data_IF_738786784484
#
_entry.id   IF_738786784484
#
_cell.length_a   1.000
_cell.length_b   1.000
_cell.length_c   1.000
_cell.angle_alpha   90.00
_cell.angle_beta   90.00
_cell.angle_gamma   90.00
#
_symmetry.space_group_name_H-M   'P 1'
#
loop_
_entity.id
_entity.type
_entity.pdbx_description
1 polymer ?
#
# COMPACT_ATOMS: atom_id res chain seq x y z
N UNK A 1 -3.94 10.52 -3.40
CA UNK A 1 -4.38 9.71 -2.92
C UNK A 1 -5.30 8.67 -3.39
N UNK A 2 -5.24 7.11 -3.38
CA UNK A 2 -5.63 6.83 -4.67
C UNK A 2 -7.68 7.27 -4.54
N UNK A 3 -7.99 7.57 -5.64
CA UNK A 3 -9.24 7.69 -5.18
C UNK A 3 -10.07 6.59 -4.63
N UNK A 4 -9.83 5.13 -4.44
CA UNK A 4 -10.85 4.35 -4.31
C UNK A 4 -10.49 4.00 -2.84
N UNK A 5 -9.75 4.56 -2.38
CA UNK A 5 -9.36 4.21 -0.55
C UNK A 5 -10.30 5.29 -0.20
N UNK A 6 -10.07 7.00 -0.70
CA UNK A 6 -10.70 7.84 -0.33
C UNK A 6 -12.49 7.85 -0.83
N UNK A 7 -12.80 6.93 -1.63
CA UNK A 7 -13.97 6.80 -1.58
C UNK A 7 -14.97 6.24 -0.70
N UNK A 8 -13.83 4.32 -1.21
CA UNK A 8 -14.36 3.46 -0.01
C UNK A 8 -14.38 3.67 1.66
N UNK A 9 -13.32 4.96 1.99
CA UNK A 9 -13.48 4.84 2.99
C UNK A 9 -14.50 5.99 3.58
N UNK A 10 -15.01 6.88 2.69
CA UNK A 10 -15.98 8.01 2.78
C UNK A 10 -17.35 6.92 3.19
N UNK A 11 -17.46 5.90 2.15
CA UNK A 11 -18.92 5.80 1.84
C UNK A 11 -19.18 4.26 3.10
N UNK A 12 -17.90 3.48 2.84
CA UNK A 12 -18.13 3.25 4.71
C UNK A 12 -18.28 3.46 5.58
N UNK A 13 -18.41 4.83 5.68
CA UNK A 13 -18.48 5.41 7.36
C UNK A 13 -19.72 5.95 7.25
N UNK A 14 -20.42 6.64 6.31
CA UNK A 14 -21.79 6.80 5.46
C UNK A 14 -22.48 5.58 5.78
N UNK A 15 -22.44 4.50 5.35
CA UNK A 15 -23.24 3.09 5.66
C UNK A 15 -23.20 3.26 6.76
N UNK A 16 -22.32 2.98 7.82
CA UNK A 16 -22.42 2.84 9.01
C UNK A 16 -23.03 3.41 10.34
N UNK A 17 -22.91 4.76 9.67
CA UNK A 17 -23.73 6.01 10.58
C UNK A 17 -24.95 5.89 9.93
N UNK A 18 -25.47 6.01 9.19
CA UNK A 18 -26.83 5.61 9.06
C UNK A 18 -27.37 4.61 8.91
N UNK A 19 -26.59 3.16 9.46
CA UNK A 19 -27.10 1.56 9.84
C UNK A 19 -27.49 1.99 11.50
N UNK A 20 -26.38 3.04 12.24
CA UNK A 20 -26.66 3.52 13.46
C UNK A 20 -28.11 4.30 13.82
N UNK A 21 -28.06 5.37 13.21
CA UNK A 21 -29.39 5.98 12.96
C UNK A 21 -30.61 5.58 12.48
N UNK A 22 -30.83 4.66 11.56
CA UNK A 22 -31.41 4.23 11.01
C UNK A 22 -32.50 3.49 12.20
N UNK A 23 -33.42 3.20 12.49
CA UNK A 23 -34.57 2.22 13.83
C UNK A 23 -35.35 1.90 12.86
N UNK A 24 -35.30 0.29 12.69
CA UNK A 24 -36.19 -0.47 11.81
C UNK A 24 -37.64 -0.39 12.09
N UNK A 25 -37.75 0.09 13.45
CA UNK A 25 -39.23 0.19 13.91
C UNK A 25 -39.60 0.97 13.80
N UNK A 26 -39.50 1.95 13.56
CA UNK A 26 -40.29 3.47 13.14
C UNK A 26 -40.16 4.05 12.20
N UNK A 27 -39.19 3.94 11.40
CA UNK A 27 -38.74 4.51 9.99
C UNK A 27 -38.20 5.69 9.89
N UNK A 28 -37.72 6.28 10.92
CA UNK A 28 -37.38 7.44 11.65
C UNK A 28 -35.97 7.56 11.61
N UNK A 29 -35.02 8.53 11.46
CA UNK A 29 -33.66 8.40 11.49
C UNK A 29 -33.49 9.08 13.14
N UNK A 30 -33.06 8.57 13.72
CA UNK A 30 -32.74 9.06 15.36
C UNK A 30 -31.38 9.09 15.38
N UNK A 31 -31.02 10.51 15.91
CA UNK A 31 -29.51 11.13 15.66
C UNK A 31 -29.11 10.16 17.54
N UNK A 32 -29.75 10.44 18.07
CA UNK A 32 -30.05 9.91 19.77
C UNK A 32 -28.94 8.34 19.81
N UNK A 33 -29.52 7.80 18.74
CA UNK A 33 -29.38 6.30 18.57
C UNK A 33 -27.67 6.06 18.64
N UNK A 34 -27.07 6.61 17.96
CA UNK A 34 -25.80 6.64 17.71
C UNK A 34 -24.84 7.11 18.79
N UNK A 35 -25.39 7.38 19.82
CA UNK A 35 -24.47 7.69 21.10
C UNK A 35 -24.79 6.47 21.99
N UNK A 36 -25.33 4.86 21.91
CA UNK A 36 -25.30 4.20 22.53
C UNK A 36 -24.28 3.29 22.04
N UNK A 37 -23.95 3.49 20.60
CA UNK A 37 -22.58 2.42 19.93
C UNK A 37 -20.92 3.05 20.96
N UNK A 38 -21.10 4.38 21.42
CA UNK A 38 -19.58 4.74 22.18
C UNK A 38 -19.80 4.73 23.28
N UNK A 39 -19.36 3.38 23.46
CA UNK A 39 -18.66 2.72 25.02
C UNK A 39 -17.45 3.14 25.56
N UNK A 40 -16.68 3.58 26.08
CA UNK A 40 -15.31 3.90 26.43
C UNK A 40 -14.79 2.63 26.75
N UNK A 41 -15.33 1.48 27.51
CA UNK A 41 -15.04 0.31 27.94
C UNK A 41 -14.43 -0.57 27.06
N UNK A 42 -15.90 -0.83 25.99
CA UNK A 42 -15.59 -1.27 24.77
C UNK A 42 -14.38 -1.22 23.75
N UNK A 43 -14.10 0.18 23.84
CA UNK A 43 -13.39 1.28 22.40
C UNK A 43 -12.28 0.07 23.31
N UNK A 44 -11.50 0.98 24.65
CA UNK A 44 -10.11 0.00 25.44
C UNK A 44 -10.09 -1.40 25.00
N UNK A 45 -10.66 -2.20 25.10
CA UNK A 45 -11.05 -3.67 24.94
C UNK A 45 -10.22 -3.67 23.36
N UNK A 46 -11.07 -3.62 22.27
CA UNK A 46 -11.08 -3.56 20.93
C UNK A 46 -9.48 -2.91 20.67
N UNK A 47 -9.60 -1.60 20.67
CA UNK A 47 -8.72 -1.08 20.20
C UNK A 47 -7.02 -1.55 21.48
N UNK A 48 -7.36 -2.06 22.33
CA UNK A 48 -6.40 -2.55 23.03
C UNK A 48 -6.01 -4.18 22.82
N UNK A 49 -6.77 -4.38 22.28
CA UNK A 49 -7.08 -6.29 22.12
C UNK A 49 -6.50 -6.43 20.95
N UNK A 50 -6.89 -5.05 19.87
CA UNK A 50 -5.95 -5.57 18.62
C UNK A 50 -4.94 -5.11 18.30
N UNK A 51 -4.20 -3.62 19.40
CA UNK A 51 -2.94 -3.46 19.56
C UNK A 51 -2.13 -4.52 19.72
N UNK A 52 -2.51 -5.54 21.34
CA UNK A 52 -1.60 -6.33 21.55
C UNK A 52 -1.76 -7.44 20.92
N UNK A 53 -2.62 -7.88 20.32
CA UNK A 53 -2.86 -9.06 19.33
C UNK A 53 -1.89 -9.05 18.51
N UNK A 54 -1.56 -7.80 17.81
CA UNK A 54 -0.69 -7.44 16.11
C UNK A 54 0.61 -7.39 17.30
N UNK A 55 1.28 -7.11 18.28
CA UNK A 55 2.32 -7.31 18.65
C UNK A 55 2.87 -8.65 18.94
N UNK A 56 1.82 -9.79 19.42
CA UNK A 56 2.12 -11.09 19.73
C UNK A 56 2.37 -11.34 18.55
N UNK A 57 1.59 -11.30 17.33
CA UNK A 57 1.77 -11.92 16.09
C UNK A 57 3.02 -11.41 15.32
N UNK A 58 3.61 -10.69 15.31
CA UNK A 58 4.64 -9.72 14.49
C UNK A 58 5.40 -9.49 15.37
N UNK A 59 6.92 -9.72 14.75
CA UNK A 59 7.88 -9.40 15.41
C UNK A 59 8.04 -7.72 15.85
N UNK A 60 8.93 -7.46 16.53
CA UNK A 60 8.88 -6.34 16.83
C UNK A 60 9.37 -5.08 15.85
N UNK A 61 9.74 -5.61 15.27
CA UNK A 61 10.47 -4.44 14.09
C UNK A 61 9.31 -4.39 12.83
N UNK A 62 8.54 -5.57 12.97
CA UNK A 62 7.40 -5.01 12.00
C UNK A 62 6.20 -4.46 12.20
N UNK A 63 6.30 -4.97 13.27
CA UNK A 63 5.22 -4.13 14.22
C UNK A 63 4.93 -2.73 14.86
N UNK A 64 6.50 -2.30 14.69
CA UNK A 64 6.45 -0.68 15.03
C UNK A 64 6.33 0.18 13.19
N UNK A 65 6.29 -0.61 12.08
CA UNK A 65 6.11 -0.05 11.20
C UNK A 65 4.67 -0.26 10.55
N UNK A 66 4.03 -1.22 11.51
CA UNK A 66 2.41 -1.04 11.56
C UNK A 66 1.70 0.54 10.86
N UNK A 67 2.29 1.27 12.03
CA UNK A 67 1.32 2.77 11.92
C UNK A 67 1.86 3.71 10.52
N UNK A 68 3.24 2.96 10.10
CA UNK A 68 4.14 3.90 8.93
C UNK A 68 3.34 3.03 7.43
N UNK A 69 2.81 2.02 7.63
CA UNK A 69 2.28 1.48 6.43
C UNK A 69 0.37 1.55 6.55
N UNK A 70 -0.22 2.24 7.54
CA UNK A 70 -1.13 2.55 7.41
C UNK A 70 -1.35 4.10 6.11
N UNK A 71 -0.22 4.70 7.00
CA UNK A 71 0.09 5.81 6.23
C UNK A 71 0.34 5.75 4.73
N UNK A 72 1.43 4.72 4.27
CA UNK A 72 1.45 4.54 2.91
C UNK A 72 0.36 3.80 2.36
N UNK A 73 -0.41 3.67 2.62
CA UNK A 73 -1.51 3.26 1.84
C UNK A 73 -2.47 4.25 1.73
N UNK A 74 -2.49 5.84 1.87
CA UNK A 74 -3.20 6.53 1.80
C UNK A 74 -2.54 7.16 0.64
N UNK A 75 -1.52 6.97 0.45
CA UNK A 75 -0.25 7.76 -0.47
C UNK A 75 -1.01 6.77 -2.28
N UNK A 76 -1.06 7.90 -2.97
CA UNK A 76 -1.36 7.76 -4.09
C UNK A 76 0.07 6.48 -4.59
N UNK A 77 0.17 5.12 -5.31
CA UNK A 77 0.92 4.26 -5.96
C UNK A 77 2.05 5.28 -6.87
N UNK A 78 3.07 5.82 -6.83
CA UNK A 78 3.48 6.57 -7.80
C UNK A 78 4.51 5.93 -8.98
N UNK A 79 4.12 4.58 -8.94
CA UNK A 79 5.04 3.65 -10.19
C UNK A 79 4.35 4.17 -11.40
N UNK A 80 5.05 5.13 -11.95
CA UNK A 80 4.51 5.24 -13.55
C UNK A 80 4.63 4.38 -14.26
N UNK A 81 3.65 3.21 -14.52
CA UNK A 81 3.92 1.95 -15.45
C UNK A 81 4.68 2.26 -17.08
N UNK A 82 3.86 3.29 -17.63
CA UNK A 82 4.03 3.91 -18.88
C UNK A 82 5.84 4.29 -18.83
N UNK A 83 6.00 5.50 -18.16
CA UNK A 83 7.44 5.51 -18.16
C UNK A 83 8.65 4.14 -17.67
N UNK A 84 8.14 3.39 -16.47
CA UNK A 84 8.83 2.34 -16.82
C UNK A 84 8.68 1.40 -17.83
N UNK A 85 7.82 1.65 -19.03
CA UNK A 85 7.93 0.50 -19.84
C UNK A 85 8.76 0.99 -20.50
N UNK A 86 7.89 2.54 -20.98
CA UNK A 86 9.45 2.66 -21.97
C UNK A 86 10.46 2.84 -21.63
N UNK A 87 10.84 2.55 -20.37
CA UNK A 87 12.79 2.82 -19.94
C UNK A 87 12.94 1.29 -20.00
N UNK A 88 11.91 0.41 -19.95
CA UNK A 88 12.29 -1.08 -20.34
C UNK A 88 12.83 -1.24 -21.67
N UNK A 89 12.07 -0.84 -22.45
CA UNK A 89 12.25 -0.93 -24.24
C UNK A 89 12.96 -0.15 -24.52
N UNK A 90 13.62 1.12 -23.99
CA UNK A 90 14.70 1.60 -24.73
C UNK A 90 15.98 1.13 -24.04
N UNK A 91 16.22 0.68 -23.15
CA UNK A 91 17.04 -0.49 -22.66
C UNK A 91 17.24 -1.73 -23.37
N UNK A 92 16.16 -1.92 -23.47
CA UNK A 92 16.13 -3.40 -24.60
C UNK A 92 16.71 -3.21 -26.07
N UNK A 93 16.27 -1.83 -26.50
CA UNK A 93 17.09 -1.61 -27.65
C UNK A 93 18.50 -1.46 -27.59
N UNK A 94 19.18 -0.71 -26.36
CA UNK A 94 20.62 -0.66 -26.01
C UNK A 94 21.40 -2.18 -26.18
N UNK A 95 20.38 -2.73 -25.49
CA UNK A 95 20.96 -4.21 -25.06
C UNK A 95 21.73 -4.96 -26.42
N UNK A 96 20.46 -4.80 -27.15
CA UNK A 96 20.21 -5.53 -28.25
C UNK A 96 21.59 -5.13 -29.64
N UNK A 97 22.27 -3.84 -29.81
CA UNK A 97 23.07 -3.50 -29.87
C UNK A 97 24.32 -3.31 -29.10
N UNK A 98 24.51 -3.22 -28.13
CA UNK A 98 25.85 -3.76 -27.11
C UNK A 98 25.36 -3.36 -25.48
N UNK A 99 25.60 -5.08 -24.94
CA UNK A 99 25.36 -5.28 -23.86
C UNK A 99 25.94 -4.73 -22.56
N UNK A 100 27.06 -4.14 -22.97
CA UNK A 100 27.93 -3.27 -22.08
C UNK A 100 27.61 -1.71 -22.09
N UNK A 101 26.96 -1.04 -23.46
CA UNK A 101 26.14 0.33 -23.37
C UNK A 101 25.51 0.57 -22.32
N UNK A 102 24.51 -0.68 -21.61
CA UNK A 102 23.65 -0.52 -20.59
C UNK A 102 24.47 0.14 -19.56
N UNK A 103 25.38 -0.28 -19.14
CA UNK A 103 26.01 0.68 -17.61
C UNK A 103 26.24 2.10 -18.21
N UNK A 104 26.31 2.72 -19.02
CA UNK A 104 26.22 4.17 -19.07
C UNK A 104 24.42 4.69 -19.26
N UNK A 105 23.37 4.15 -19.31
CA UNK A 105 22.14 3.81 -18.98
C UNK A 105 21.73 3.61 -17.73
N UNK A 106 22.53 2.80 -16.62
CA UNK A 106 22.47 2.56 -15.07
C UNK A 106 22.15 3.71 -14.20
N UNK A 107 23.01 4.87 -14.07
CA UNK A 107 22.53 6.38 -13.79
C UNK A 107 21.29 6.89 -13.83
N UNK A 108 20.81 6.65 -14.50
CA UNK A 108 19.40 7.49 -14.73
C UNK A 108 17.99 6.63 -14.46
N UNK A 109 18.14 5.41 -14.06
CA UNK A 109 17.18 4.71 -13.96
C UNK A 109 16.66 4.92 -12.34
N UNK A 110 15.79 5.82 -11.95
CA UNK A 110 15.56 5.97 -11.15
C UNK A 110 15.00 4.60 -9.95
N UNK A 111 14.78 3.43 -10.37
CA UNK A 111 14.10 2.23 -9.90
C UNK A 111 15.05 1.31 -9.63
N UNK A 112 15.48 1.64 -8.16
CA UNK A 112 16.60 0.67 -7.40
C UNK A 112 16.85 -0.94 -7.76
N UNK A 113 15.78 -1.40 -8.20
CA UNK A 113 15.19 -3.17 -8.27
C UNK A 113 15.99 -2.98 -9.44
N UNK A 114 15.01 -2.36 -10.75
CA UNK A 114 15.27 -2.67 -11.90
C UNK A 114 17.03 -1.99 -11.86
N UNK A 115 17.83 -1.23 -11.49
CA UNK A 115 18.89 -0.83 -12.11
C UNK A 115 19.69 -1.90 -11.50
N UNK A 116 19.25 -2.47 -10.07
CA UNK A 116 20.00 -4.16 -9.57
C UNK A 116 19.85 -5.09 -10.94
N UNK A 117 18.75 -5.09 -11.01
CA UNK A 117 18.88 -6.37 -11.83
C UNK A 117 19.27 -6.14 -13.09
N UNK A 118 19.44 -5.01 -13.74
CA UNK A 118 20.29 -4.59 -15.27
C UNK A 118 21.60 -4.60 -14.85
N UNK A 119 22.43 -4.32 -13.93
CA UNK A 119 23.83 -4.67 -12.98
C UNK A 119 23.87 -6.57 -13.20
N UNK A 120 23.03 -7.05 -12.82
CA UNK A 120 23.34 -8.26 -12.44
C UNK A 120 23.34 -8.86 -13.79
N UNK A 121 22.47 -8.30 -14.97
CA UNK A 121 22.60 -8.44 -16.17
C UNK A 121 24.08 -8.12 -17.51
N UNK A 122 24.35 -7.34 -17.05
CA UNK A 122 25.96 -6.99 -17.31
C UNK A 122 26.73 -7.57 -16.74
N UNK A 123 26.59 -7.81 -15.76
CA UNK A 123 27.66 -8.91 -15.04
C UNK A 123 27.94 -10.24 -15.20
N UNK A 124 26.89 -10.56 -16.40
CA UNK A 124 26.72 -12.12 -16.91
C UNK A 124 26.52 -13.06 -15.93
N UNK A 125 25.61 -12.74 -14.87
CA UNK A 125 25.12 -13.67 -13.56
C UNK A 125 24.32 -14.31 -14.39
N UNK A 126 24.57 -15.61 -13.76
CA UNK A 126 24.14 -16.97 -14.20
C UNK A 126 22.40 -16.44 -14.21
N UNK A 127 21.97 -17.31 -15.12
CA UNK A 127 19.92 -17.21 -15.47
C UNK A 127 19.39 -17.49 -14.24
N UNK A 128 20.07 -18.02 -13.69
CA UNK A 128 19.20 -19.49 -12.70
C UNK A 128 19.48 -18.08 -11.28
N UNK A 129 20.53 -17.13 -11.13
CA UNK A 129 20.68 -17.02 -9.98
C UNK A 129 20.03 -15.02 -10.15
N UNK A 130 19.22 -14.85 -11.10
CA UNK A 130 18.50 -13.69 -11.33
C UNK A 130 16.80 -13.76 -11.56
N UNK A 131 16.33 -14.63 -10.94
CA UNK A 131 15.17 -15.15 -10.85
C UNK A 131 14.53 -14.72 -9.18
#
# INVERSE_FOLDING_TARGET
MEQGTLIGTILAWFMLLFAMMFDTSTFEVNVGNAIYFVDSASLMIVFGGTVASTFISHPMGDAKGFLGYIGKSWKPNSVQLVETLTLIVDVSKIARKNILAIEDALPSVENLFLRGGLRLVVDRADREAIV
#
